data_IF_721853959435
#
_entry.id   IF_721853959435
#
_cell.length_a   1.000
_cell.length_b   1.000
_cell.length_c   1.000
_cell.angle_alpha   90.00
_cell.angle_beta   90.00
_cell.angle_gamma   90.00
#
_symmetry.space_group_name_H-M   'P 1'
#
loop_
_entity.id
_entity.type
_entity.pdbx_description
1 polymer ?
#
# COMPACT_ATOMS: atom_id res chain seq x y z
N UNK A 1 4.04 15.89 6.57
CA UNK A 1 3.45 14.72 5.94
C UNK A 1 3.12 13.91 7.51
N UNK A 2 1.84 13.71 7.48
CA UNK A 2 1.67 12.49 8.17
C UNK A 2 2.73 11.70 8.25
N UNK A 3 3.21 10.73 9.28
CA UNK A 3 3.99 9.83 9.44
C UNK A 3 3.31 8.26 9.14
N UNK A 4 3.88 7.42 8.59
CA UNK A 4 2.89 6.18 8.14
C UNK A 4 2.73 5.72 9.56
N UNK A 5 1.03 5.01 9.70
CA UNK A 5 1.06 4.17 10.47
C UNK A 5 1.88 2.91 11.39
N UNK A 6 2.18 2.45 12.56
CA UNK A 6 3.16 1.50 13.10
C UNK A 6 2.54 0.33 12.15
N UNK A 7 1.29 0.02 12.04
CA UNK A 7 1.06 -0.79 11.47
C UNK A 7 1.09 -1.05 9.78
N UNK A 8 1.03 -0.03 9.03
CA UNK A 8 1.24 -0.51 8.00
C UNK A 8 2.69 -0.30 7.77
N UNK A 9 3.62 0.45 8.90
CA UNK A 9 5.12 -0.12 8.79
C UNK A 9 5.62 -1.38 8.88
N UNK A 10 5.07 -1.81 10.24
CA UNK A 10 5.33 -3.09 10.68
C UNK A 10 4.86 -4.47 9.22
N UNK A 11 3.60 -3.66 8.40
CA UNK A 11 3.40 -4.85 7.11
C UNK A 11 4.18 -4.65 6.24
N UNK A 12 5.29 -3.29 5.99
CA UNK A 12 6.22 -3.33 5.03
C UNK A 12 7.26 -3.90 5.60
N UNK A 13 7.76 -3.84 6.92
CA UNK A 13 8.79 -4.77 7.37
C UNK A 13 8.63 -6.10 6.51
N UNK A 14 7.25 -6.70 7.11
CA UNK A 14 6.87 -7.82 7.46
C UNK A 14 6.46 -8.61 5.66
N UNK A 15 6.66 -7.59 4.76
CA UNK A 15 6.53 -7.58 3.12
C UNK A 15 5.12 -7.81 3.10
N UNK A 16 4.06 -8.24 3.74
CA UNK A 16 2.56 -7.99 3.68
C UNK A 16 2.41 -6.93 2.32
N UNK A 17 0.59 -7.54 1.76
CA UNK A 17 0.31 -6.53 0.92
C UNK A 17 -0.50 -5.11 1.27
N UNK A 18 0.24 -3.92 1.08
CA UNK A 18 -0.14 -2.56 1.55
C UNK A 18 -0.84 -2.03 0.48
N UNK A 19 -2.33 -1.94 1.39
CA UNK A 19 -3.20 -1.30 0.34
C UNK A 19 -2.68 0.38 0.24
N UNK A 20 -2.53 1.30 -1.24
CA UNK A 20 -2.47 2.13 -0.93
C UNK A 20 -2.90 3.41 -0.55
N UNK A 21 -4.53 3.18 -0.20
CA UNK A 21 -5.44 3.70 0.64
C UNK A 21 -5.12 4.03 1.62
N UNK A 22 -3.98 3.01 2.40
CA UNK A 22 -3.72 3.23 3.80
C UNK A 22 -2.75 4.10 4.27
N UNK A 23 -1.81 4.46 2.79
CA UNK A 23 -0.81 5.67 2.88
C UNK A 23 -1.47 7.04 2.53
N UNK A 24 -2.23 7.41 2.63
CA UNK A 24 -3.06 8.73 1.99
C UNK A 24 -2.97 9.44 3.32
N UNK A 25 -3.18 10.65 2.90
CA UNK A 25 -3.15 11.52 4.34
C UNK A 25 -3.97 11.48 5.34
N UNK A 26 -5.38 11.38 4.41
CA UNK A 26 -6.53 10.72 5.69
C UNK A 26 -6.30 9.92 6.38
N UNK A 27 -5.97 8.49 5.36
CA UNK A 27 -5.53 7.15 6.43
C UNK A 27 -4.19 7.73 7.68
N UNK A 28 -3.50 8.28 7.50
CA UNK A 28 -2.35 8.30 8.28
C UNK A 28 -3.14 9.33 9.50
N UNK A 29 -3.89 10.25 9.45
CA UNK A 29 -4.61 11.23 10.36
C UNK A 29 -5.53 10.82 11.18
N UNK A 30 -6.33 9.44 10.55
CA UNK A 30 -7.10 8.81 11.24
C UNK A 30 -6.40 7.97 12.13
N UNK A 31 -5.17 7.07 11.76
CA UNK A 31 -4.28 6.48 12.45
C UNK A 31 -3.62 7.37 13.37
N UNK A 32 -3.21 8.43 13.45
CA UNK A 32 -2.93 9.50 14.15
C UNK A 32 -3.43 9.64 15.34
N UNK A 33 -5.09 9.63 15.15
CA UNK A 33 -6.24 10.18 16.17
C UNK A 33 -6.36 8.91 16.91
N UNK A 34 -5.94 7.84 16.90
CA UNK A 34 -6.58 6.54 17.50
C UNK A 34 -7.75 6.06 16.95
N UNK A 35 -8.00 6.78 15.65
CA UNK A 35 -8.89 5.72 15.41
C UNK A 35 -8.88 4.37 14.28
N UNK A 36 -8.20 3.47 15.37
CA UNK A 36 -7.83 2.11 14.63
C UNK A 36 -9.34 1.65 15.13
N UNK A 37 -9.67 0.77 13.76
CA UNK A 37 -10.58 0.12 14.15
C UNK A 37 -10.78 -1.28 14.38
N UNK A 38 -10.92 -1.41 15.51
CA UNK A 38 -10.94 -3.03 16.59
C UNK A 38 -12.08 -3.83 15.73
N UNK A 39 -12.02 -4.99 15.54
CA UNK A 39 -12.66 -6.18 15.06
C UNK A 39 -12.77 -7.71 16.40
N UNK A 40 -13.91 -8.07 16.61
CA UNK A 40 -14.06 -9.08 17.21
C UNK A 40 -13.77 -10.55 16.73
N UNK A 41 -12.69 -11.01 17.08
CA UNK A 41 -11.98 -12.25 16.38
C UNK A 41 -13.35 -13.76 16.86
N UNK A 42 -13.22 -14.45 16.02
CA UNK A 42 -13.88 -15.67 16.06
C UNK A 42 -13.89 -16.15 17.52
N UNK A 43 -12.94 -16.13 18.21
CA UNK A 43 -12.11 -16.75 19.59
C UNK A 43 -12.87 -15.56 20.81
N UNK A 44 -13.51 -14.48 20.05
CA UNK A 44 -14.18 -13.67 20.99
C UNK A 44 -13.02 -12.41 21.63
N UNK A 45 -11.82 -11.93 20.86
CA UNK A 45 -10.92 -11.36 21.72
C UNK A 45 -10.90 -10.18 20.57
N UNK A 46 -10.79 -9.62 21.20
CA UNK A 46 -10.81 -7.84 20.27
C UNK A 46 -9.64 -7.71 19.65
N UNK A 47 -9.46 -7.88 18.49
CA UNK A 47 -8.03 -7.34 17.57
C UNK A 47 -8.43 -6.36 16.25
N UNK A 48 -7.17 -5.79 16.08
CA UNK A 48 -6.95 -4.78 15.17
C UNK A 48 -7.57 -5.43 13.49
N UNK A 49 -8.43 -4.58 13.28
CA UNK A 49 -8.65 -4.79 12.01
C UNK A 49 -8.05 -5.03 10.95
N UNK A 50 -7.69 -6.09 9.81
CA UNK A 50 -6.10 -6.02 8.76
C UNK A 50 -6.31 -4.88 8.07
N UNK A 51 -5.47 -4.15 7.11
CA UNK A 51 -5.26 -3.20 6.36
C UNK A 51 -6.74 -3.52 5.67
N UNK A 52 -7.38 -2.19 5.47
CA UNK A 52 -8.82 -2.26 4.58
C UNK A 52 -8.62 -2.00 3.35
N UNK A 53 -8.95 -2.86 2.17
CA UNK A 53 -8.67 -3.02 0.73
C UNK A 53 -9.80 -2.20 0.14
N UNK A 54 -10.92 -1.49 1.05
CA UNK A 54 -12.04 -0.90 0.74
C UNK A 54 -11.91 0.24 -0.46
N UNK A 55 -12.78 0.58 -1.03
CA UNK A 55 -12.81 1.65 -1.88
C UNK A 55 -10.83 1.58 -2.67
N UNK A 56 -9.62 0.18 -2.64
CA UNK A 56 -8.75 0.75 -2.99
C UNK A 56 -8.49 0.92 -4.31
N UNK A 57 -9.33 0.73 -5.46
CA UNK A 57 -9.58 0.79 -7.01
C UNK A 57 -10.01 2.45 -6.93
N UNK A 58 -10.54 3.32 -5.88
CA UNK A 58 -11.16 4.46 -6.15
C UNK A 58 -9.88 5.42 -5.73
N UNK A 59 -8.79 5.15 -5.34
CA UNK A 59 -7.71 6.10 -5.10
C UNK A 59 -7.44 6.87 -6.18
N UNK A 60 -7.09 8.24 -6.15
CA UNK A 60 -7.12 9.28 -7.08
C UNK A 60 -5.62 8.93 -7.68
N UNK A 61 -5.05 9.43 -8.60
CA UNK A 61 -3.78 9.33 -9.61
C UNK A 61 -2.71 10.01 -8.41
N UNK A 62 -3.16 11.32 -7.73
CA UNK A 62 -2.69 12.30 -6.89
C UNK A 62 -1.92 11.80 -5.92
N UNK A 63 -3.34 10.92 -5.22
CA UNK A 63 -3.05 10.39 -3.73
C UNK A 63 -2.37 8.66 -3.95
N UNK A 64 -2.43 8.29 -5.08
CA UNK A 64 -1.50 7.44 -5.46
C UNK A 64 -0.24 7.50 -5.85
N UNK A 65 0.33 8.57 -6.19
CA UNK A 65 1.79 9.05 -6.59
C UNK A 65 2.23 9.29 -5.26
N UNK A 66 1.51 10.18 -4.31
CA UNK A 66 2.19 10.05 -2.98
C UNK A 66 2.27 8.59 -1.86
N UNK A 67 1.19 7.81 -2.10
CA UNK A 67 1.01 6.99 -1.44
C UNK A 67 2.39 6.02 -2.07
N UNK A 68 2.98 5.70 -3.71
CA UNK A 68 3.83 5.33 -4.24
C UNK A 68 5.08 5.57 -3.75
N UNK A 69 5.79 7.05 -4.04
CA UNK A 69 6.76 7.30 -3.38
C UNK A 69 7.19 6.83 -1.79
N UNK A 70 5.91 6.92 -0.80
CA UNK A 70 6.46 6.37 0.30
C UNK A 70 6.76 4.93 0.68
N UNK A 71 5.77 3.91 -0.34
CA UNK A 71 5.93 2.47 -0.47
C UNK A 71 7.35 2.57 -0.79
N UNK A 72 8.32 3.04 -2.00
CA UNK A 72 9.57 3.01 -2.39
C UNK A 72 10.27 3.30 -1.16
N UNK A 73 10.12 4.56 -0.50
CA UNK A 73 10.96 4.59 0.59
C UNK A 73 10.91 3.91 1.56
N UNK A 74 10.05 3.24 1.51
CA UNK A 74 9.94 2.11 3.26
C UNK A 74 10.41 0.38 3.11
N UNK A 75 9.84 -0.02 1.36
CA UNK A 75 10.33 -1.04 0.66
C UNK A 75 11.71 -0.85 0.45
N UNK A 76 12.38 0.49 0.33
CA UNK A 76 13.92 0.36 0.19
C UNK A 76 14.31 0.17 1.90
N UNK A 77 14.05 1.04 2.71
CA UNK A 77 14.57 0.73 4.01
C UNK A 77 14.29 -0.62 4.73
N UNK A 78 13.62 -1.49 4.33
CA UNK A 78 13.41 -2.71 4.99
C UNK A 78 13.93 -3.73 4.19
N UNK A 79 13.43 -3.66 2.85
CA UNK A 79 13.67 -4.59 1.98
C UNK A 79 15.17 -4.69 0.75
N UNK A 80 15.81 -3.74 1.18
CA UNK A 80 16.98 -2.80 0.54
C UNK A 80 16.79 -1.64 -0.97
N UNK A 81 17.58 -1.31 -1.47
CA UNK A 81 17.60 -0.66 -2.84
C UNK A 81 17.23 -1.31 -4.25
N UNK A 82 17.54 -2.66 -4.04
CA UNK A 82 17.45 -3.29 -5.16
C UNK A 82 15.77 -3.86 -5.30
N UNK A 83 14.92 -3.89 -4.17
CA UNK A 83 14.04 -3.81 -3.93
C UNK A 83 12.45 -2.35 -4.06
N UNK A 84 13.62 -1.25 -3.89
CA UNK A 84 12.86 -0.21 -4.03
C UNK A 84 13.19 0.19 -5.23
N UNK A 85 14.44 -0.34 -5.91
CA UNK A 85 14.54 0.28 -7.10
C UNK A 85 13.55 -0.79 -7.73
N UNK A 86 13.57 -1.66 -8.35
CA UNK A 86 12.31 -2.66 -8.38
C UNK A 86 11.08 -1.99 -8.57
N UNK A 87 10.29 -1.66 -6.92
CA UNK A 87 9.05 -1.02 -6.75
C UNK A 87 8.82 0.47 -7.90
N UNK A 88 9.97 1.06 -7.58
CA UNK A 88 9.54 2.33 -8.48
C UNK A 88 9.21 1.76 -10.15
N UNK A 89 9.99 1.34 -10.40
CA UNK A 89 10.29 0.73 -12.05
C UNK A 89 8.74 0.32 -12.48
N UNK A 90 8.05 -0.77 -11.48
CA UNK A 90 6.67 -0.75 -11.82
C UNK A 90 5.82 0.49 -11.55
N UNK A 91 5.83 1.10 -10.73
CA UNK A 91 5.31 2.55 -10.62
C UNK A 91 5.42 3.26 -12.05
N UNK A 92 6.35 3.39 -12.97
CA UNK A 92 6.87 3.76 -14.20
C UNK A 92 5.73 3.15 -14.96
N UNK A 93 5.59 1.62 -14.63
CA UNK A 93 4.71 0.92 -16.05
C UNK A 93 3.55 1.30 -15.95
N UNK A 94 2.94 1.29 -14.23
CA UNK A 94 1.41 1.54 -13.51
C UNK A 94 1.45 3.32 -14.19
N UNK A 95 1.95 4.36 -14.31
CA UNK A 95 1.59 5.77 -15.34
C UNK A 95 1.65 5.58 -16.95
N UNK A 96 2.59 4.68 -17.42
CA UNK A 96 2.47 4.39 -18.24
C UNK A 96 1.09 3.72 -19.17
N UNK A 97 0.63 2.49 -18.36
CA UNK A 97 -0.59 2.42 -18.46
C UNK A 97 -1.64 3.30 -18.00
N UNK A 98 -1.28 4.39 -17.16
CA UNK A 98 -2.93 5.06 -16.66
C UNK A 98 -2.87 6.14 -18.32
N UNK A 99 -1.51 6.59 -18.85
CA UNK A 99 -1.40 7.48 -19.95
C UNK A 99 -2.20 6.85 -20.87
N UNK A 100 -1.69 5.49 -21.25
CA UNK A 100 -2.44 4.85 -22.40
C UNK A 100 -3.72 4.13 -22.52
N UNK A 101 -4.29 3.33 -21.29
CA UNK A 101 -5.38 2.62 -21.32
C UNK A 101 -6.45 3.28 -20.07
N UNK A 102 -5.97 4.53 -19.67
CA UNK A 102 -6.72 5.05 -18.63
C UNK A 102 -6.22 4.41 -17.26
N UNK A 103 -6.47 5.44 -16.23
CA UNK A 103 -6.22 5.50 -14.41
C UNK A 103 -7.21 3.80 -13.85
N UNK A 104 -8.30 4.13 -14.71
CA UNK A 104 -9.03 2.39 -14.16
C UNK A 104 -7.96 1.10 -14.16
N UNK A 105 -7.78 0.88 -15.28
CA UNK A 105 -7.07 -0.12 -16.07
C UNK A 105 -5.71 -0.74 -15.02
N UNK A 106 -5.15 0.77 -14.80
CA UNK A 106 -3.60 1.11 -14.36
C UNK A 106 -3.77 0.96 -12.95
N UNK A 107 -4.96 0.90 -11.86
CA UNK A 107 -5.30 0.74 -10.74
C UNK A 107 -5.15 -0.49 -10.35
N UNK A 108 -6.31 -1.59 -11.24
CA UNK A 108 -6.12 -2.63 -11.62
C UNK A 108 -4.75 -3.71 -11.77
N UNK A 109 -4.38 -3.46 -12.35
CA UNK A 109 -3.17 -3.36 -12.78
C UNK A 109 -1.90 -3.92 -11.85
N UNK A 110 -1.80 -2.31 -11.35
CA UNK A 110 -1.22 -2.28 -9.97
C UNK A 110 -1.57 -3.04 -8.75
N UNK A 111 -2.71 -3.18 -8.96
CA UNK A 111 -3.38 -3.82 -6.82
C UNK A 111 -2.73 -5.39 -7.11
N UNK A 112 -2.98 -6.00 -9.09
CA UNK A 112 -2.46 -7.75 -9.42
C UNK A 112 -1.15 -7.82 -8.81
N UNK A 113 -0.51 -6.80 -9.65
CA UNK A 113 1.38 -7.02 -8.99
C UNK A 113 1.42 -6.46 -7.60
N UNK A 114 1.42 -5.88 -6.97
CA UNK A 114 1.04 -6.00 -6.06
C UNK A 114 0.99 -6.87 -4.79
N UNK A 115 0.02 -7.53 -5.24
CA UNK A 115 -0.56 -8.93 -4.34
C UNK A 115 0.02 -10.08 -5.06
N UNK A 116 0.22 -10.53 -6.06
CA UNK A 116 1.57 -10.98 -7.00
C UNK A 116 2.69 -11.20 -5.75
N UNK A 117 3.48 -10.10 -6.12
CA UNK A 117 4.43 -9.84 -4.97
C UNK A 117 4.53 -9.76 -3.15
N UNK A 118 3.49 -9.63 -2.86
CA UNK A 118 3.02 -10.55 -1.60
C UNK A 118 2.84 -11.21 -1.22
N UNK A 119 2.40 -12.61 -2.96
CA UNK A 119 2.53 -14.07 -2.19
C UNK A 119 3.38 -14.46 -2.59
N UNK A 120 4.17 -14.12 -3.57
CA UNK A 120 5.95 -15.00 -3.84
C UNK A 120 6.89 -13.82 -3.82
N UNK A 121 7.52 -13.67 -2.40
CA UNK A 121 8.92 -12.48 -2.30
C UNK A 121 9.82 -12.63 -3.55
N UNK A 122 9.56 -13.58 -4.50
CA UNK A 122 10.58 -13.90 -5.42
C UNK A 122 9.86 -13.50 -6.73
N UNK A 123 8.59 -12.60 -6.84
CA UNK A 123 7.81 -11.84 -7.64
C UNK A 123 8.85 -10.79 -7.78
N UNK A 124 9.12 -10.31 -8.75
CA UNK A 124 9.96 -8.76 -9.73
C UNK A 124 9.14 -7.94 -10.05
#
# INVERSE_FOLDING_TARGET
MAAVPPKVDAAFRDYCYIPYTALTQAACLRSARGEEDYILNAKGGLTVKGLSRENERGISTIEWLKAAKTAEEHTQVYHGKDRGDALQSHHTVVLSLAHSHGWAVAVEYDIQQREAAANDHRHN
#
